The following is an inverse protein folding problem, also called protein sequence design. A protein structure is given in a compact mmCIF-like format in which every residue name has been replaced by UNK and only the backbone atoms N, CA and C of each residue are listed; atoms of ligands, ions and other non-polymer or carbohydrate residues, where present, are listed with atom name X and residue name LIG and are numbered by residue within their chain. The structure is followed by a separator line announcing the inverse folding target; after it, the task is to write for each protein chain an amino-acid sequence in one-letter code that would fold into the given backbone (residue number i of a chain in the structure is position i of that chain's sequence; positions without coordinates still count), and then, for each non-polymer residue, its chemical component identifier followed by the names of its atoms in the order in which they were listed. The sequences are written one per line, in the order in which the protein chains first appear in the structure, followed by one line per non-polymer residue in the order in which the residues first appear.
data_IF_802918389132
#
_entry.id   IF_802918389132
#
_cell.length_a   1.000
_cell.length_b   1.000
_cell.length_c   1.000
_cell.angle_alpha   90.00
_cell.angle_beta   90.00
_cell.angle_gamma   90.00
#
_symmetry.space_group_name_H-M   'P 1'
#
loop_
_entity.id
_entity.type
_entity.pdbx_description
1 polymer ?
#
# COMPACT_ATOMS: atom_id res chain seq x y z
N UNK A 1 11.77 30.47 12.25
CA UNK A 1 10.49 29.61 11.69
C UNK A 1 10.47 28.55 11.17
N UNK A 2 10.36 27.47 11.99
CA UNK A 2 10.35 26.22 12.04
C UNK A 2 8.95 25.55 10.87
N UNK A 3 9.48 23.92 10.13
CA UNK A 3 8.25 23.10 10.12
C UNK A 3 7.88 23.58 8.74
N UNK A 4 8.91 23.80 7.47
CA UNK A 4 7.58 23.35 6.46
C UNK A 4 8.67 22.83 5.15
N UNK A 5 9.98 22.31 5.74
CA UNK A 5 10.84 21.12 5.18
C UNK A 5 10.92 20.10 5.45
N UNK A 6 10.47 19.35 6.12
CA UNK A 6 10.30 18.22 6.81
C UNK A 6 9.18 17.52 6.07
N UNK A 7 8.58 18.13 5.40
CA UNK A 7 7.22 17.29 4.77
C UNK A 7 7.74 17.17 3.42
N UNK A 8 8.50 17.73 2.37
CA UNK A 8 8.65 17.40 1.20
C UNK A 8 9.37 16.24 0.93
N UNK A 9 10.56 16.22 1.60
CA UNK A 9 11.72 15.08 1.34
C UNK A 9 11.34 13.34 1.97
N UNK A 10 10.09 13.49 2.65
CA UNK A 10 9.74 11.59 3.22
C UNK A 10 8.92 11.51 2.06
N UNK A 11 8.15 11.47 1.40
CA UNK A 11 7.05 10.90 0.04
C UNK A 11 8.24 10.96 -1.44
N UNK A 12 8.81 11.47 -1.50
CA UNK A 12 9.50 11.46 -2.64
C UNK A 12 11.06 10.51 -2.49
N UNK A 13 11.08 10.23 -1.12
CA UNK A 13 12.82 9.39 -0.92
C UNK A 13 12.81 7.67 -1.16
N UNK A 14 11.69 7.33 -1.44
CA UNK A 14 11.60 6.13 -2.12
C UNK A 14 11.71 5.80 -3.80
N UNK A 15 12.46 7.23 -4.32
CA UNK A 15 13.13 6.67 -5.32
C UNK A 15 14.70 6.75 -5.02
N UNK A 16 15.37 6.13 -4.12
CA UNK A 16 16.23 5.24 -3.34
C UNK A 16 15.76 3.58 -3.51
N UNK A 17 15.04 3.87 -5.09
CA UNK A 17 15.47 2.21 -6.06
C UNK A 17 17.31 1.96 -6.00
N UNK A 18 17.67 1.75 -4.57
CA UNK A 18 18.84 0.84 -4.83
C UNK A 18 18.22 -0.61 -5.64
N UNK A 19 18.88 -0.35 -7.10
CA UNK A 19 18.46 -1.67 -8.08
C UNK A 19 20.11 -2.15 -7.90
N UNK A 20 20.28 -2.55 -6.78
CA UNK A 20 21.75 -3.23 -6.05
C UNK A 20 21.57 -3.94 -4.81
N UNK A 21 20.21 -4.13 -4.03
CA UNK A 21 20.33 -4.99 -3.15
C UNK A 21 18.95 -4.90 -2.52
N UNK A 22 18.21 -6.14 -3.80
CA UNK A 22 16.67 -6.74 -3.67
C UNK A 22 16.35 -7.10 -2.53
N UNK A 23 15.74 -6.16 -1.46
CA UNK A 23 14.60 -6.72 -0.67
C UNK A 23 13.73 -7.85 -1.43
N UNK A 24 13.62 -8.87 -1.21
CA UNK A 24 12.75 -10.12 -1.77
C UNK A 24 11.30 -9.73 -1.26
N UNK A 25 10.65 -8.41 -1.96
CA UNK A 25 9.23 -8.35 -2.10
C UNK A 25 8.87 -9.99 -2.92
N UNK A 26 8.65 -10.55 -1.99
CA UNK A 26 7.75 -11.62 -2.50
C UNK A 26 6.88 -11.47 -3.81
N UNK A 27 6.04 -10.68 -3.67
CA UNK A 27 4.83 -10.62 -4.24
C UNK A 27 4.72 -8.55 -4.90
N UNK A 28 4.99 -8.70 -5.84
CA UNK A 28 4.84 -7.48 -7.10
C UNK A 28 3.12 -7.76 -7.66
N UNK A 29 2.79 -7.02 -7.34
CA UNK A 29 0.77 -6.50 -7.99
C UNK A 29 0.84 -4.98 -8.84
N UNK A 30 0.15 -5.63 -10.11
CA UNK A 30 0.06 -4.17 -11.14
C UNK A 30 -1.94 -4.81 -11.31
N UNK A 31 -2.50 -3.65 -10.71
CA UNK A 31 -4.03 -3.49 -10.84
C UNK A 31 -4.30 -2.73 -11.33
N UNK A 32 -5.57 -2.62 -12.53
CA UNK A 32 -5.66 -1.02 -13.34
C UNK A 32 -7.12 -0.92 -13.27
N UNK A 33 -7.92 -0.24 -12.72
CA UNK A 33 -9.11 0.08 -12.31
C UNK A 33 -9.58 1.34 -13.16
N UNK A 34 -10.68 1.48 -13.16
CA UNK A 34 -11.43 2.19 -13.73
C UNK A 34 -11.35 3.90 -12.92
N UNK A 35 -11.18 4.04 -11.57
CA UNK A 35 -10.88 5.12 -10.63
C UNK A 35 -9.20 5.20 -10.77
N UNK A 36 -8.25 4.29 -11.17
CA UNK A 36 -7.16 5.08 -11.32
C UNK A 36 -6.50 3.70 -11.50
N UNK A 37 -4.60 3.75 -11.23
CA UNK A 37 -3.82 2.74 -11.49
C UNK A 37 -3.40 2.05 -10.37
N UNK A 38 -3.18 0.77 -9.69
CA UNK A 38 -2.73 0.50 -8.28
C UNK A 38 -1.46 -0.15 -8.32
N UNK A 39 -0.56 -0.32 -7.91
CA UNK A 39 0.71 -0.66 -8.14
C UNK A 39 0.83 -1.36 -6.27
N UNK A 40 1.10 -2.68 -6.03
CA UNK A 40 0.66 -3.05 -4.63
C UNK A 40 2.27 -3.97 -4.56
N UNK A 41 2.97 -3.80 -3.10
CA UNK A 41 4.69 -4.27 -3.43
C UNK A 41 4.24 -5.38 -1.89
N UNK A 42 4.04 -6.46 -1.75
CA UNK A 42 3.94 -7.08 -0.42
C UNK A 42 5.10 -7.42 -0.33
N UNK A 43 6.01 -7.93 1.09
CA UNK A 43 6.85 -8.80 1.17
C UNK A 43 6.15 -9.62 2.72
N UNK A 44 6.11 -10.84 2.23
CA UNK A 44 5.50 -11.75 2.78
C UNK A 44 6.60 -13.46 3.33
N UNK A 45 6.43 -12.85 4.72
CA UNK A 45 6.99 -13.88 5.09
C UNK A 45 6.21 -15.26 6.24
N UNK A 46 6.67 -16.79 6.28
CA UNK A 46 5.67 -17.23 7.20
C UNK A 46 3.90 -16.98 7.09
N UNK A 47 3.65 -16.54 5.66
CA UNK A 47 1.75 -16.24 5.63
C UNK A 47 1.89 -15.29 6.46
N UNK A 48 2.90 -14.09 6.45
CA UNK A 48 2.43 -12.90 7.44
C UNK A 48 2.92 -12.01 6.40
N UNK A 49 2.47 -10.58 6.37
CA UNK A 49 2.84 -9.60 5.79
C UNK A 49 3.44 -8.73 6.67
N UNK A 50 4.87 -8.67 6.10
CA UNK A 50 6.26 -8.39 6.78
C UNK A 50 6.05 -6.49 6.33
N UNK A 51 6.11 -6.40 5.15
CA UNK A 51 5.92 -5.14 4.43
C UNK A 51 5.12 -4.88 3.42
N UNK A 52 4.21 -4.14 3.46
CA UNK A 52 3.54 -3.69 2.27
C UNK A 52 3.71 -2.16 1.51
N UNK A 53 3.52 -1.85 0.52
CA UNK A 53 3.41 -0.60 0.02
C UNK A 53 2.31 -0.64 -1.34
N UNK A 54 1.89 0.69 -1.52
CA UNK A 54 1.21 0.93 -2.40
C UNK A 54 1.64 2.28 -3.68
N UNK A 55 1.43 1.81 -4.68
CA UNK A 55 2.05 3.36 -5.49
C UNK A 55 0.88 3.07 -6.62
N UNK A 56 0.40 3.95 -7.20
CA UNK A 56 -0.63 4.19 -8.19
C UNK A 56 -0.99 5.51 -8.29
N UNK A 57 -1.68 6.11 -9.26
CA UNK A 57 -2.10 6.87 -9.90
C UNK A 57 -3.63 6.98 -9.31
N UNK A 58 -4.37 6.81 -7.92
CA UNK A 58 -5.39 7.15 -7.33
C UNK A 58 -5.94 8.48 -6.93
N UNK A 59 -6.78 9.21 -6.48
CA UNK A 59 -7.42 9.84 -5.98
C UNK A 59 -7.87 9.80 -4.44
N UNK A 60 -7.20 10.38 -3.33
CA UNK A 60 -6.98 10.48 -2.25
C UNK A 60 -6.74 11.57 -1.69
N UNK A 61 -7.74 12.13 -0.62
CA UNK A 61 -7.56 13.29 0.50
C UNK A 61 -6.72 13.01 1.15
N UNK A 62 -5.97 11.60 1.66
CA UNK A 62 -5.04 11.98 2.21
C UNK A 62 -3.54 11.17 1.22
N UNK A 63 -2.92 11.37 0.72
CA UNK A 63 -1.64 10.77 0.02
C UNK A 63 -0.71 10.26 1.11
N UNK A 64 -0.77 10.01 2.30
CA UNK A 64 -0.50 8.99 3.18
C UNK A 64 -0.95 7.76 3.51
N UNK A 65 -0.36 6.82 2.73
CA UNK A 65 -0.97 5.01 2.44
C UNK A 65 0.15 4.58 3.78
N UNK A 66 0.48 5.52 4.53
CA UNK A 66 1.81 4.66 5.48
C UNK A 66 0.52 4.41 7.21
N UNK A 67 -0.65 4.80 6.77
CA UNK A 67 -2.02 4.23 8.15
C UNK A 67 -2.40 2.76 7.34
N UNK A 68 -2.35 2.54 6.33
CA UNK A 68 -2.84 1.37 5.76
C UNK A 68 -1.89 0.24 5.62
N UNK A 69 -0.55 0.99 5.05
CA UNK A 69 0.55 -0.05 5.41
C UNK A 69 0.77 -0.80 6.47
N UNK A 70 1.02 0.31 7.42
CA UNK A 70 1.40 -0.23 9.33
C UNK A 70 -0.15 -0.95 9.44
N UNK A 71 -1.53 -0.97 9.42
CA UNK A 71 -2.15 -1.91 9.63
C UNK A 71 -2.32 -3.42 8.65
N UNK A 72 -1.69 -3.13 7.54
CA UNK A 72 -1.63 -4.59 6.93
C UNK A 72 -0.12 -5.22 7.41
N UNK A 73 0.66 -4.55 8.28
CA UNK A 73 2.29 -5.34 8.86
C UNK A 73 1.33 -5.85 9.72
N UNK A 74 1.84 -7.39 9.81
CA UNK A 74 1.38 -8.61 10.92
C UNK A 74 0.17 -9.14 10.49
N UNK A 75 -0.32 -8.52 9.54
CA UNK A 75 -1.79 -9.37 9.03
C UNK A 75 -1.38 -10.81 8.13
N UNK A 76 -2.05 -12.07 8.16
CA UNK A 76 -1.82 -13.33 7.67
C UNK A 76 -2.08 -12.23 5.63
N UNK A 77 -1.16 -12.88 4.98
CA UNK A 77 -1.49 -12.76 3.17
C UNK A 77 -2.69 -13.52 2.82
N UNK A 78 -4.04 -13.42 3.22
CA UNK A 78 -4.58 -13.72 2.78
C UNK A 78 -6.05 -12.57 2.34
N UNK A 79 -6.71 -13.41 1.91
CA UNK A 79 -7.98 -12.82 1.03
C UNK A 79 -8.90 -12.14 2.17
N UNK A 80 -9.11 -12.95 3.04
CA UNK A 80 -10.02 -13.10 4.29
C UNK A 80 -9.56 -11.93 5.20
N UNK A 81 -8.29 -12.56 5.62
CA UNK A 81 -7.51 -11.17 6.74
C UNK A 81 -7.28 -9.82 6.19
N UNK A 82 -6.61 -9.82 4.86
CA UNK A 82 -6.49 -8.30 4.19
C UNK A 82 -8.06 -8.00 3.74
N UNK A 83 -8.83 -8.46 3.43
CA UNK A 83 -10.59 -7.96 3.55
C UNK A 83 -10.79 -7.36 5.28
N UNK A 84 -10.04 -8.13 6.23
CA UNK A 84 -10.87 -7.68 7.13
C UNK A 84 -9.84 -6.60 7.89
N UNK A 85 -8.72 -6.27 7.67
CA UNK A 85 -7.57 -5.37 7.74
C UNK A 85 -8.01 -3.93 7.08
N UNK A 86 -8.30 -4.61 5.59
CA UNK A 86 -8.81 -3.30 4.96
C UNK A 86 -10.28 -2.91 5.53
N UNK A 87 -11.27 -3.35 6.11
CA UNK A 87 -12.51 -2.91 6.59
C UNK A 87 -12.04 -2.22 7.83
N UNK A 88 -11.48 -2.76 8.84
CA UNK A 88 -11.32 -1.95 9.86
C UNK A 88 -9.95 -0.91 10.04
N UNK A 89 -9.92 -0.43 8.63
CA UNK A 89 -9.33 1.04 8.43
C UNK A 89 -10.64 1.73 7.45
N UNK A 90 -10.31 2.80 7.91
CA UNK A 90 -11.07 3.80 6.44
C UNK A 90 -10.22 3.73 4.95
N UNK A 91 -9.93 3.25 4.27
CA UNK A 91 -9.16 2.74 3.02
C UNK A 91 -10.01 4.00 2.07
N UNK A 92 -11.01 4.04 2.13
CA UNK A 92 -11.96 4.66 1.26
C UNK A 92 -11.45 6.25 1.35
N UNK A 93 -10.79 6.90 2.72
CA UNK A 93 -9.82 8.15 2.64
C UNK A 93 -8.96 8.25 1.30
N UNK A 94 -8.34 7.18 1.77
CA UNK A 94 -7.02 7.07 0.86
C UNK A 94 -7.72 6.14 -0.79
N UNK A 95 -8.16 5.46 -1.12
CA UNK A 95 -8.43 5.15 -2.31
C UNK A 95 -10.14 5.41 -2.56
N UNK A 96 -10.45 6.99 -3.14
CA UNK A 96 -11.82 7.44 -2.99
C UNK A 96 -12.23 6.91 -5.05
N UNK A 97 -13.35 5.85 -4.58
CA UNK A 97 -14.12 5.12 -5.47
C UNK A 97 -13.27 4.09 -5.82
N UNK A 98 -12.45 3.17 -4.77
CA UNK A 98 -12.39 1.61 -5.02
C UNK A 98 -13.51 1.41 -3.87
N UNK A 99 -13.37 -0.07 -4.26
CA UNK A 99 -14.37 -1.34 -2.98
C UNK A 99 -13.48 -2.02 -2.61
N UNK A 100 -13.99 -2.42 -1.04
CA UNK A 100 -12.88 -3.12 -0.70
C UNK A 100 -12.60 -4.69 -1.01
N UNK A 101 -13.23 -5.00 -2.05
CA UNK A 101 -13.19 -6.14 -3.14
C UNK A 101 -12.06 -5.73 -3.77
N UNK A 102 -12.07 -5.02 -4.54
CA UNK A 102 -10.91 -4.13 -5.80
C UNK A 102 -9.42 -4.38 -5.41
N UNK A 103 -9.51 -3.61 -3.79
CA UNK A 103 -8.23 -3.65 -3.09
C UNK A 103 -7.98 -4.81 -2.65
N UNK A 104 -8.85 -5.65 -1.90
CA UNK A 104 -8.49 -6.76 -1.99
C UNK A 104 -7.84 -8.02 -2.68
N UNK A 105 -8.83 -7.74 -4.08
CA UNK A 105 -7.94 -8.38 -5.00
C UNK A 105 -6.83 -8.07 -5.46
N UNK A 106 -6.60 -6.56 -5.51
CA UNK A 106 -5.51 -5.70 -6.23
C UNK A 106 -4.20 -6.27 -5.33
N UNK A 107 -4.15 -6.51 -3.67
CA UNK A 107 -3.37 -7.09 -2.66
C UNK A 107 -3.53 -8.59 -3.40
N UNK A 108 -4.45 -9.47 -3.43
CA UNK A 108 -4.16 -11.06 -3.25
C UNK A 108 -4.00 -11.55 -4.39
N UNK A 109 -4.97 -11.27 -5.50
CA UNK A 109 -5.02 -11.94 -6.81
C UNK A 109 -3.55 -11.50 -7.82
#
# INVERSE_FOLDING_TARGET
MADIEKLRASKFGAWEWNYGHSPKFGIERQSRYTAGKIQVFADVKNALIQQIRFYGTFFGNNSNLSEVENALIGVKYTPEDVRKALSNIEFNHFFAGFSLDELTEAIVE
#
